data_IF_387785861618
#
_entry.id   IF_387785861618
#
_cell.length_a   1.000
_cell.length_b   1.000
_cell.length_c   1.000
_cell.angle_alpha   90.00
_cell.angle_beta   90.00
_cell.angle_gamma   90.00
#
_symmetry.space_group_name_H-M   'P 1'
#
loop_
_entity.id
_entity.type
_entity.pdbx_description
1 polymer ?
#
# COMPACT_ATOMS: atom_id res chain seq x y z
N UNK A 1 4.38 -10.02 -10.31
CA UNK A 1 3.26 -10.37 -10.99
C UNK A 1 3.85 -10.29 -12.43
N UNK A 2 3.20 -11.60 -13.28
CA UNK A 2 3.32 -11.15 -14.91
C UNK A 2 2.77 -10.51 -15.34
N UNK A 3 1.56 -9.85 -14.81
CA UNK A 3 0.99 -9.01 -16.17
C UNK A 3 1.63 -7.66 -15.71
N UNK A 4 2.77 -7.12 -14.83
CA UNK A 4 3.59 -6.00 -14.72
C UNK A 4 4.66 -6.20 -16.01
N UNK A 5 5.22 -7.46 -16.10
CA UNK A 5 5.95 -7.35 -16.82
C UNK A 5 6.52 -6.79 -17.91
N UNK A 6 7.29 -5.91 -18.52
CA UNK A 6 7.13 -5.42 -20.03
C UNK A 6 6.31 -4.27 -19.75
N UNK A 7 5.67 -3.88 -18.52
CA UNK A 7 4.29 -2.88 -18.01
C UNK A 7 5.16 -1.80 -17.03
N UNK A 8 6.25 -1.77 -16.25
CA UNK A 8 6.59 -0.79 -15.71
C UNK A 8 6.90 0.60 -15.83
N UNK A 9 6.76 1.66 -15.46
CA UNK A 9 7.52 3.34 -16.13
C UNK A 9 8.81 3.07 -17.02
N UNK A 10 9.34 2.70 -15.98
CA UNK A 10 10.95 1.92 -16.98
C UNK A 10 11.30 0.99 -18.24
N UNK A 11 10.09 0.17 -17.78
CA UNK A 11 9.93 -0.60 -19.50
C UNK A 11 9.18 0.08 -20.62
N UNK A 12 8.22 1.39 -20.15
CA UNK A 12 7.41 2.13 -20.83
C UNK A 12 8.36 2.75 -21.66
N UNK A 13 9.54 3.71 -21.21
CA UNK A 13 10.48 4.62 -21.24
C UNK A 13 11.63 4.31 -22.35
N UNK A 14 11.82 3.10 -21.20
CA UNK A 14 13.40 2.19 -22.27
C UNK A 14 13.10 1.70 -23.73
N UNK A 15 11.54 1.28 -24.01
CA UNK A 15 10.87 1.06 -25.19
C UNK A 15 11.31 2.32 -26.13
N UNK A 16 10.87 3.59 -25.54
CA UNK A 16 10.83 4.59 -26.37
C UNK A 16 12.38 5.38 -26.73
N UNK A 17 13.19 4.66 -26.11
CA UNK A 17 14.39 4.98 -26.41
C UNK A 17 15.15 4.54 -27.04
N UNK A 18 16.53 5.10 -28.30
CA UNK A 18 17.65 4.58 -28.76
C UNK A 18 18.51 3.57 -27.57
N UNK A 19 19.25 2.52 -28.50
CA UNK A 19 20.33 2.26 -27.39
C UNK A 19 21.67 3.20 -27.63
N UNK A 20 20.99 4.05 -28.42
CA UNK A 20 22.10 4.83 -27.96
C UNK A 20 21.82 6.32 -27.18
N UNK A 21 20.87 6.55 -26.85
CA UNK A 21 19.98 7.30 -25.60
C UNK A 21 20.37 6.72 -24.34
N UNK A 22 20.02 5.23 -24.44
CA UNK A 22 20.26 4.41 -23.07
C UNK A 22 21.70 4.78 -22.78
N UNK A 23 22.74 4.44 -23.56
CA UNK A 23 23.85 4.62 -23.30
C UNK A 23 24.60 5.87 -22.83
N UNK A 24 23.44 6.67 -23.46
CA UNK A 24 24.27 8.05 -23.57
C UNK A 24 23.79 8.39 -21.39
N UNK A 25 22.57 7.86 -21.25
CA UNK A 25 22.37 7.92 -20.48
C UNK A 25 23.12 7.64 -18.83
N UNK A 26 23.58 6.59 -19.04
CA UNK A 26 24.30 5.63 -18.35
C UNK A 26 25.46 5.86 -18.10
N UNK A 27 26.22 6.59 -19.03
CA UNK A 27 27.45 7.25 -19.68
C UNK A 27 27.34 9.05 -18.92
N UNK A 28 26.26 9.35 -18.80
CA UNK A 28 26.22 10.47 -18.09
C UNK A 28 25.70 10.27 -16.42
N UNK A 29 25.42 9.50 -16.17
CA UNK A 29 25.18 9.01 -14.62
C UNK A 29 26.71 9.26 -14.06
N UNK A 30 28.01 8.93 -14.58
CA UNK A 30 29.18 8.43 -14.40
C UNK A 30 29.49 10.02 -14.04
N UNK A 31 29.44 10.72 -15.03
CA UNK A 31 29.93 12.41 -14.69
C UNK A 31 28.96 13.61 -14.14
N UNK A 32 28.14 13.32 -14.27
CA UNK A 32 26.70 13.70 -13.50
C UNK A 32 25.96 12.97 -12.87
N UNK A 33 25.80 13.48 -11.42
CA UNK A 33 24.71 12.63 -10.49
C UNK A 33 23.50 13.38 -11.15
N UNK A 34 22.71 13.01 -11.95
CA UNK A 34 21.53 13.24 -12.87
C UNK A 34 20.67 12.33 -11.77
N UNK A 35 19.61 13.10 -10.97
CA UNK A 35 18.87 12.44 -10.14
C UNK A 35 17.06 12.00 -11.03
N UNK A 36 17.57 11.55 -12.42
CA UNK A 36 16.81 10.97 -12.92
C UNK A 36 15.70 9.63 -12.53
N UNK A 37 15.11 10.38 -11.92
CA UNK A 37 13.90 9.27 -11.18
C UNK A 37 12.92 9.05 -12.38
N UNK A 38 13.19 8.57 -13.11
CA UNK A 38 12.53 7.66 -14.69
C UNK A 38 12.18 6.24 -13.82
N UNK A 39 13.06 5.73 -13.08
CA UNK A 39 12.54 4.47 -12.88
C UNK A 39 11.18 4.53 -11.63
N UNK A 40 11.96 5.42 -11.19
CA UNK A 40 10.54 5.65 -9.56
C UNK A 40 9.22 6.33 -10.48
N UNK A 41 7.59 5.37 -9.86
CA UNK A 41 6.52 5.86 -10.12
C UNK A 41 6.33 7.31 -9.57
N UNK A 42 4.99 7.74 -9.21
CA UNK A 42 4.38 9.55 -8.71
C UNK A 42 5.08 9.12 -7.03
N UNK A 43 6.36 10.00 -6.90
CA UNK A 43 6.58 9.88 -5.53
C UNK A 43 5.63 11.03 -4.78
N UNK A 44 6.09 11.36 -3.14
CA UNK A 44 5.40 12.57 -2.29
C UNK A 44 3.98 12.43 -2.30
N UNK A 45 3.90 10.79 -2.29
CA UNK A 45 2.38 10.63 -1.59
C UNK A 45 2.49 10.63 -0.05
N UNK A 46 1.13 11.29 0.21
CA UNK A 46 0.31 11.12 1.77
C UNK A 46 -0.62 10.32 1.68
N UNK A 47 -1.01 9.25 2.83
CA UNK A 47 -1.92 9.12 3.13
C UNK A 47 -3.32 9.58 3.77
N UNK A 48 -4.36 9.77 4.09
CA UNK A 48 -5.07 9.64 4.61
C UNK A 48 -5.32 8.61 6.00
N UNK A 49 -3.87 8.75 6.79
CA UNK A 49 -3.93 7.74 8.12
C UNK A 49 -5.29 7.91 8.77
N UNK A 50 -5.22 9.17 9.08
CA UNK A 50 -6.52 9.44 10.03
C UNK A 50 -7.59 8.34 9.76
N UNK A 51 -7.80 8.46 8.64
CA UNK A 51 -9.24 7.74 7.99
C UNK A 51 -9.09 6.47 8.21
N UNK A 52 -7.89 5.97 7.87
CA UNK A 52 -7.43 4.59 7.51
C UNK A 52 -7.41 4.23 8.94
N UNK A 53 -6.69 4.59 9.62
CA UNK A 53 -6.59 4.41 11.07
C UNK A 53 -7.90 4.19 11.73
N UNK A 54 -9.08 5.11 11.58
CA UNK A 54 -10.54 5.11 12.41
C UNK A 54 -11.30 4.25 11.07
N UNK A 55 -11.06 3.74 10.16
CA UNK A 55 -12.14 3.34 9.41
C UNK A 55 -11.81 1.67 8.88
N UNK A 56 -10.30 1.46 8.96
CA UNK A 56 -9.82 0.22 8.61
C UNK A 56 -10.05 0.16 7.02
N UNK A 57 -9.56 -0.79 6.19
CA UNK A 57 -10.15 -1.16 4.93
C UNK A 57 -11.58 -1.56 4.73
N UNK A 58 -12.30 -2.12 5.97
CA UNK A 58 -13.61 -2.41 5.17
C UNK A 58 -14.73 -1.13 5.63
N UNK A 59 -14.26 -0.35 6.75
CA UNK A 59 -15.04 1.05 6.18
C UNK A 59 -14.75 1.80 5.31
N UNK A 60 -13.62 1.79 4.91
CA UNK A 60 -13.32 2.71 3.40
C UNK A 60 -14.03 1.93 2.38
N UNK A 61 -14.02 0.75 2.16
CA UNK A 61 -15.06 -0.05 1.23
C UNK A 61 -16.37 -0.14 1.39
N UNK A 62 -16.57 -0.12 2.34
CA UNK A 62 -18.20 0.28 2.57
C UNK A 62 -18.52 2.13 2.28
N UNK A 63 -17.70 2.84 2.58
CA UNK A 63 -18.13 4.55 2.18
C UNK A 63 -17.92 4.53 0.89
N UNK A 64 -16.95 3.72 -0.13
CA UNK A 64 -17.31 4.23 -1.68
C UNK A 64 -18.36 2.75 -1.87
N UNK A 65 -18.83 1.86 -1.45
CA UNK A 65 -19.64 1.41 -2.46
C UNK A 65 -21.04 2.17 -1.65
N UNK A 66 -21.16 3.21 -0.40
CA UNK A 66 -22.33 3.67 -0.41
C UNK A 66 -22.02 5.09 -0.94
N UNK A 67 -21.11 5.74 -1.60
CA UNK A 67 -20.90 6.85 -2.70
C UNK A 67 -21.10 6.68 -3.87
N UNK A 68 -20.74 5.12 -4.34
CA UNK A 68 -20.82 4.58 -5.58
C UNK A 68 -22.95 4.22 -5.75
N UNK A 69 -23.32 3.74 -4.70
CA UNK A 69 -24.73 3.96 -4.76
C UNK A 69 -25.79 4.86 -5.05
N UNK A 70 -25.13 5.92 -4.85
CA UNK A 70 -25.79 7.48 -4.41
C UNK A 70 -25.69 7.83 -6.00
N UNK A 71 -25.22 7.43 -6.94
CA UNK A 71 -24.55 8.32 -8.35
C UNK A 71 -25.78 8.57 -8.81
N UNK A 72 -26.07 9.32 -9.11
CA UNK A 72 -26.84 9.91 -10.36
C UNK A 72 -26.85 9.58 -11.77
N UNK A 73 -27.64 8.19 -12.37
CA UNK A 73 -27.17 7.99 -13.61
C UNK A 73 -27.36 8.95 -15.05
N UNK A 74 -27.98 10.02 -14.20
CA UNK A 74 -27.95 11.60 -15.18
C UNK A 74 -27.09 12.02 -15.55
N UNK A 75 -25.84 12.03 -14.52
CA UNK A 75 -24.56 12.83 -14.21
C UNK A 75 -23.54 12.33 -15.83
N UNK A 76 -23.17 13.15 -16.32
CA UNK A 76 -22.37 12.97 -17.35
C UNK A 76 -20.84 12.33 -17.12
N UNK A 77 -20.85 12.44 -15.81
CA UNK A 77 -19.75 11.28 -15.39
C UNK A 77 -19.62 10.40 -14.25
N UNK A 78 -21.08 9.74 -15.21
CA UNK A 78 -21.42 8.76 -13.81
C UNK A 78 -20.37 7.56 -13.90
N UNK A 79 -19.99 7.34 -15.37
CA UNK A 79 -19.55 6.07 -15.90
C UNK A 79 -18.19 6.02 -15.39
N UNK A 80 -17.36 7.31 -15.55
CA UNK A 80 -15.94 7.54 -14.37
C UNK A 80 -16.32 7.23 -13.26
N UNK A 81 -16.91 7.78 -12.14
CA UNK A 81 -16.89 8.10 -10.96
C UNK A 81 -17.55 6.31 -10.49
N UNK A 82 -18.03 5.56 -12.03
CA UNK A 82 -18.55 4.60 -10.90
C UNK A 82 -16.90 3.42 -11.49
N UNK A 83 -16.43 3.86 -12.40
CA UNK A 83 -15.18 3.04 -12.75
C UNK A 83 -14.28 3.38 -11.64
N UNK A 84 -13.84 4.93 -10.56
CA UNK A 84 -13.27 5.21 -9.81
C UNK A 84 -13.81 4.81 -8.39
N UNK A 85 -15.10 4.57 -8.00
CA UNK A 85 -15.44 3.61 -6.98
C UNK A 85 -14.97 1.98 -7.04
N UNK A 86 -14.75 1.52 -8.12
CA UNK A 86 -14.72 0.19 -8.40
C UNK A 86 -13.19 -0.10 -8.06
N UNK A 87 -12.57 0.80 -8.89
CA UNK A 87 -10.78 0.81 -8.97
C UNK A 87 -10.59 0.56 -7.24
N UNK A 88 -11.28 2.11 -6.59
CA UNK A 88 -11.36 1.64 -4.88
C UNK A 88 -11.44 0.59 -4.31
N UNK A 89 -12.31 -0.19 -4.59
CA UNK A 89 -12.86 -1.26 -3.76
C UNK A 89 -12.09 -2.28 -4.19
N UNK A 90 -11.60 -2.34 -5.79
CA UNK A 90 -10.83 -3.42 -5.95
C UNK A 90 -9.45 -3.25 -5.18
N UNK A 91 -8.46 -2.46 -4.79
CA UNK A 91 -7.29 -1.78 -4.50
C UNK A 91 -7.78 -1.66 -3.12
N UNK A 92 -8.46 -1.72 -1.88
CA UNK A 92 -8.83 -2.14 -1.47
C UNK A 92 -8.88 -3.37 -0.58
N UNK A 93 -9.59 -3.95 -0.96
CA UNK A 93 -9.81 -5.70 -1.43
C UNK A 93 -8.52 -6.86 -1.41
N UNK A 94 -7.85 -6.18 -2.75
CA UNK A 94 -6.35 -6.75 -2.61
C UNK A 94 -5.27 -6.39 -1.44
N UNK A 95 -5.78 -5.41 -0.92
CA UNK A 95 -4.98 -4.63 0.17
C UNK A 95 -4.97 -5.98 1.31
N UNK A 96 -6.61 -5.88 1.52
CA UNK A 96 -6.62 -7.19 2.57
C UNK A 96 -6.33 -8.73 2.22
N UNK A 97 -6.29 -9.08 1.22
CA UNK A 97 -6.14 -10.24 0.74
C UNK A 97 -4.27 -10.06 0.76
N UNK A 98 -3.56 -9.03 0.64
CA UNK A 98 -2.17 -9.25 0.73
C UNK A 98 -1.64 -9.19 2.36
N UNK A 99 -1.99 -8.58 3.13
CA UNK A 99 -2.53 -8.50 4.87
C UNK A 99 -2.74 -10.19 5.42
N UNK A 100 -3.54 -11.03 4.76
CA UNK A 100 -4.28 -12.19 4.98
C UNK A 100 -3.01 -13.25 4.36
N UNK A 101 -2.05 -12.92 3.49
CA UNK A 101 -0.94 -13.47 3.38
C UNK A 101 0.06 -13.08 4.02
N UNK A 102 0.58 -12.37 4.34
CA UNK A 102 1.12 -12.13 5.17
C UNK A 102 1.14 -13.11 6.58
N UNK A 103 0.10 -12.90 7.46
CA UNK A 103 -0.58 -12.80 8.65
C UNK A 103 -0.51 -14.66 8.41
N UNK A 104 -0.92 -15.35 7.33
CA UNK A 104 -0.97 -16.80 7.23
C UNK A 104 0.63 -17.41 6.99
N UNK A 105 1.89 -16.57 6.27
CA UNK A 105 3.13 -16.94 6.38
C UNK A 105 3.85 -16.67 7.68
N UNK A 106 3.67 -15.99 8.14
CA UNK A 106 4.14 -15.53 10.01
C UNK A 106 3.52 -17.16 10.28
N UNK A 107 2.50 -17.61 10.65
CA UNK A 107 1.86 -19.03 11.26
C UNK A 107 2.70 -19.63 10.36
N UNK A 108 2.98 -20.23 9.28
CA UNK A 108 3.91 -21.16 8.67
C UNK A 108 5.17 -21.21 9.13
N UNK A 109 5.74 -20.35 9.11
CA UNK A 109 6.74 -19.57 9.61
C UNK A 109 6.94 -20.51 11.37
N UNK A 110 6.15 -19.82 12.23
CA UNK A 110 5.95 -20.29 13.44
C UNK A 110 5.91 -21.91 13.37
N UNK A 111 5.16 -22.25 12.59
CA UNK A 111 4.97 -23.47 12.61
C UNK A 111 6.10 -24.62 12.87
N UNK A 112 7.26 -24.17 12.24
CA UNK A 112 8.40 -24.40 11.87
C UNK A 112 9.26 -24.06 12.69
N UNK A 113 9.20 -23.18 13.28
CA UNK A 113 10.18 -22.32 14.26
C UNK A 113 10.57 -23.44 15.67
N UNK A 114 12.16 -23.05 15.79
CA UNK A 114 12.54 -24.10 17.00
C UNK A 114 12.81 -23.26 18.22
N UNK A 115 13.11 -21.61 17.89
CA UNK A 115 12.82 -20.70 19.05
C UNK A 115 12.04 -20.15 19.85
N UNK A 116 11.48 -21.02 20.98
CA UNK A 116 10.19 -20.45 21.50
C UNK A 116 9.94 -19.01 21.29
N UNK A 117 10.73 -18.17 21.87
CA UNK A 117 10.68 -16.39 21.67
C UNK A 117 10.30 -15.88 20.12
N UNK A 118 10.86 -16.49 19.14
CA UNK A 118 11.03 -16.03 17.68
C UNK A 118 9.77 -16.42 17.23
N UNK A 119 9.30 -17.91 17.71
CA UNK A 119 7.60 -18.50 17.30
C UNK A 119 7.00 -17.57 17.78
N UNK A 120 6.87 -17.18 19.54
CA UNK A 120 5.72 -16.18 20.00
C UNK A 120 6.11 -14.61 19.00
N UNK A 121 6.93 -14.24 18.19
CA UNK A 121 7.40 -13.10 17.66
C UNK A 121 6.45 -13.15 16.17
N UNK A 122 5.92 -14.32 15.59
CA UNK A 122 5.95 -14.89 14.41
C UNK A 122 4.41 -15.03 14.65
N UNK A 123 3.69 -15.25 15.53
CA UNK A 123 2.48 -15.47 16.31
C UNK A 123 1.98 -14.13 16.61
N UNK A 124 2.89 -13.23 16.85
CA UNK A 124 2.28 -11.71 17.52
C UNK A 124 2.01 -10.97 16.24
N UNK A 125 3.40 -11.01 15.22
CA UNK A 125 3.12 -10.90 14.30
C UNK A 125 1.76 -11.01 13.20
N UNK A 126 1.29 -12.66 12.94
CA UNK A 126 0.57 -13.13 12.56
C UNK A 126 -1.37 -12.21 13.25
N UNK A 127 -1.03 -12.40 14.31
CA UNK A 127 -2.10 -11.94 15.04
C UNK A 127 -3.01 -10.57 14.73
N UNK A 128 -1.51 -9.65 14.60
CA UNK A 128 -1.83 -8.14 14.65
C UNK A 128 -2.23 -8.11 12.66
N UNK A 129 -1.66 -9.11 11.87
CA UNK A 129 -1.63 -8.55 10.84
C UNK A 129 -3.87 -8.99 10.36
N UNK A 130 -4.31 -10.12 11.56
CA UNK A 130 -5.45 -10.33 11.32
C UNK A 130 -6.28 -9.36 11.73
N UNK A 131 -5.49 -8.73 13.18
CA UNK A 131 -6.42 -7.65 13.54
C UNK A 131 -7.14 -6.92 12.25
N UNK A 132 -6.01 -6.60 11.19
CA UNK A 132 -5.98 -5.19 10.61
C UNK A 132 -6.49 -5.36 9.15
N UNK A 133 -6.57 -6.99 8.56
CA UNK A 133 -6.67 -7.12 7.77
C UNK A 133 -8.14 -6.84 6.90
N UNK A 134 -9.01 -6.36 7.72
CA UNK A 134 -9.90 -5.05 6.93
C UNK A 134 -10.45 -4.26 7.90
N UNK A 135 -10.83 -4.67 9.49
CA UNK A 135 -11.39 -3.86 10.31
C UNK A 135 -9.98 -2.68 10.89
N UNK A 136 -10.98 -1.48 11.54
CA UNK A 136 -9.84 -0.28 11.91
C UNK A 136 -9.30 -1.38 13.10
N UNK A 137 -7.77 -0.67 13.57
CA UNK A 137 -6.94 -1.13 14.47
C UNK A 137 -7.69 -1.14 16.08
N UNK A 138 -7.28 -2.07 16.92
CA UNK A 138 -7.45 -1.97 18.49
C UNK A 138 -6.99 -1.96 19.31
N UNK A 139 -5.47 -2.30 18.55
CA UNK A 139 -4.39 -2.21 19.60
C UNK A 139 -3.57 -1.41 19.11
N UNK A 140 -2.49 -1.02 19.87
CA UNK A 140 -1.28 -0.22 19.58
C UNK A 140 -0.07 -0.62 18.50
N UNK A 141 -0.45 -2.24 18.43
CA UNK A 141 0.82 -3.23 17.41
C UNK A 141 -0.40 -3.73 16.04
N UNK A 142 -1.83 -3.67 16.47
CA UNK A 142 -2.46 -3.37 15.52
C UNK A 142 -2.17 -1.82 14.57
N UNK A 143 -2.42 -0.62 14.87
CA UNK A 143 -2.26 0.54 14.59
C UNK A 143 -0.57 0.50 13.61
N UNK A 144 0.46 -0.24 14.53
CA UNK A 144 1.62 0.05 13.65
C UNK A 144 1.49 -1.01 12.50
N UNK A 145 0.99 -1.71 12.74
CA UNK A 145 1.33 -2.81 12.08
C UNK A 145 0.19 -2.42 10.51
N UNK A 146 -0.92 -2.24 10.65
CA UNK A 146 -1.67 -0.98 9.75
C UNK A 146 -0.88 -0.01 8.92
N UNK A 147 -0.10 0.69 9.82
CA UNK A 147 0.50 1.91 9.27
C UNK A 147 1.83 0.92 8.33
N UNK A 148 2.56 0.28 8.86
CA UNK A 148 3.69 -0.79 8.57
C UNK A 148 3.54 -1.07 6.87
N UNK A 149 2.28 -1.82 7.10
CA UNK A 149 1.37 -2.53 5.76
C UNK A 149 0.63 -1.69 4.44
N UNK A 150 0.08 -0.35 4.70
CA UNK A 150 0.25 0.73 4.05
C UNK A 150 1.15 1.41 3.23
N UNK A 151 2.00 1.69 4.18
CA UNK A 151 3.95 1.90 3.88
C UNK A 151 4.06 0.80 2.44
N UNK A 152 4.27 -0.18 2.85
CA UNK A 152 4.45 -0.96 2.19
C UNK A 152 3.90 -1.17 0.79
N UNK A 153 2.56 -1.25 1.16
CA UNK A 153 1.69 -1.31 -0.44
C UNK A 153 1.55 0.10 -1.42
N UNK A 154 1.82 0.87 -0.66
CA UNK A 154 2.57 2.12 -1.64
C UNK A 154 3.81 2.08 -2.04
N UNK A 155 4.65 1.42 -1.54
CA UNK A 155 5.87 0.60 -2.49
C UNK A 155 5.86 0.21 -3.02
N UNK A 156 4.86 -0.74 -3.20
CA UNK A 156 4.47 -1.65 -4.53
C UNK A 156 4.03 -0.92 -5.61
N UNK A 157 2.62 0.40 -5.25
CA UNK A 157 2.50 0.97 -6.01
C UNK A 157 2.95 2.11 -6.72
N UNK A 158 4.39 2.60 -6.21
CA UNK A 158 4.92 3.62 -6.23
C UNK A 158 6.09 3.55 -6.26
N UNK A 159 6.54 2.67 -6.10
CA UNK A 159 8.60 2.31 -6.41
C UNK A 159 8.86 2.80 -4.95
N UNK A 160 8.39 3.22 -3.69
CA UNK A 160 8.66 3.83 -2.68
C UNK A 160 9.21 5.10 -2.23
N UNK A 161 9.30 6.28 -3.45
CA UNK A 161 9.64 7.21 -3.84
C UNK A 161 9.33 8.32 -2.71
N UNK A 162 9.60 8.81 -1.92
CA UNK A 162 9.05 10.21 -0.75
C UNK A 162 7.65 9.57 -0.39
N UNK A 163 7.44 9.05 0.36
CA UNK A 163 6.35 8.67 1.43
C UNK A 163 6.19 9.62 1.94
N UNK A 164 5.42 10.96 2.63
CA UNK A 164 5.39 11.14 3.58
C UNK A 164 3.82 10.78 4.96
N UNK A 165 4.71 10.42 6.13
CA UNK A 165 3.89 9.95 7.12
C UNK A 165 3.22 10.65 7.98
N UNK A 166 3.20 12.21 7.83
CA UNK A 166 2.48 13.05 8.41
C UNK A 166 2.58 12.56 10.09
N UNK A 167 1.56 13.04 10.40
CA UNK A 167 0.98 12.88 11.88
C UNK A 167 0.19 11.59 12.70
N UNK A 168 0.64 10.63 11.80
CA UNK A 168 -0.33 9.40 11.45
C UNK A 168 -0.06 8.56 12.90
N UNK A 169 0.81 8.16 13.56
CA UNK A 169 1.83 7.32 14.43
C UNK A 169 0.88 7.86 15.48
N UNK A 170 1.38 9.50 15.64
CA UNK A 170 0.78 10.04 17.09
C UNK A 170 -0.22 10.13 17.33
N UNK A 171 -1.60 10.64 16.43
CA UNK A 171 -2.67 11.33 16.87
C UNK A 171 -3.82 9.61 17.33
N UNK A 172 -3.56 8.27 16.84
CA UNK A 172 -3.79 6.97 16.84
C UNK A 172 -3.36 6.56 18.27
N UNK A 173 -1.74 6.73 18.34
CA UNK A 173 -1.43 6.08 19.59
C UNK A 173 -1.54 6.27 20.56
N UNK A 174 -2.34 8.01 20.91
CA UNK A 174 -2.61 8.95 22.46
C UNK A 174 -4.03 7.99 22.49
N UNK A 175 -4.74 7.90 21.45
CA UNK A 175 -6.22 7.11 21.30
C UNK A 175 -6.31 5.92 21.94
N UNK A 176 -5.55 4.96 21.43
CA UNK A 176 -5.44 3.77 22.27
C UNK A 176 -4.33 3.75 23.26
N UNK A 177 -3.62 4.28 23.88
CA UNK A 177 -2.65 4.68 25.17
C UNK A 177 -3.60 5.24 26.43
N UNK A 178 -4.89 6.13 25.48
CA UNK A 178 -5.63 6.32 26.77
C UNK A 178 -7.21 5.87 27.13
N UNK A 179 -7.27 4.57 26.78
CA UNK A 179 -8.69 3.51 26.61
C UNK A 179 -8.06 2.30 27.66
#
# INVERSE_FOLDING_TARGET
>A
CKWWQGRSVADMIEARLTDDQIKGSEAGEKIFQTNLYHYAGAGHLSLDYSRLMSLGFDGLIAEAKKYKAALDMRDVEYNNKVEFYDSVIITYEAAKKYIERYAKLAEEKAAVEKDPKRKEELLGIAKSCYEVAGPAPKTYWGAMQLFNVATELLKVEGNGHSISYGRAVLLHAADLLSA
#
